data_IF_081469007851
#
_entry.id   IF_081469007851
#
_cell.length_a   1.000
_cell.length_b   1.000
_cell.length_c   1.000
_cell.angle_alpha   90.00
_cell.angle_beta   90.00
_cell.angle_gamma   90.00
#
_symmetry.space_group_name_H-M   'P 1'
#
loop_
_entity.id
_entity.type
_entity.pdbx_description
1 polymer ?
#
# COMPACT_ATOMS: atom_id res chain seq x y z
N UNK A 1 44.39 -30.99 16.42
CA UNK A 1 43.42 -29.71 16.12
C UNK A 1 44.14 -29.21 14.82
N UNK A 2 45.26 -29.08 14.22
CA UNK A 2 45.39 -28.33 12.70
C UNK A 2 44.72 -29.01 11.64
N UNK A 3 44.94 -30.61 11.70
CA UNK A 3 44.10 -31.53 10.58
C UNK A 3 42.51 -31.16 10.52
N UNK A 4 42.22 -30.71 12.11
CA UNK A 4 40.43 -30.74 12.00
C UNK A 4 39.97 -29.59 11.25
N UNK A 5 41.10 -28.37 11.95
CA UNK A 5 40.66 -27.07 11.10
C UNK A 5 41.24 -27.01 9.82
N UNK A 6 41.70 -27.67 8.99
CA UNK A 6 41.73 -27.95 7.44
C UNK A 6 40.47 -28.72 7.20
N UNK A 7 40.18 -30.01 7.75
CA UNK A 7 38.81 -30.50 7.15
C UNK A 7 37.40 -29.91 7.13
N UNK A 8 37.23 -28.88 8.38
CA UNK A 8 36.47 -28.25 8.52
C UNK A 8 36.46 -26.61 7.53
N UNK A 9 37.46 -26.25 7.20
CA UNK A 9 37.81 -24.94 5.79
C UNK A 9 37.51 -25.80 4.57
N UNK A 10 38.22 -27.29 4.77
CA UNK A 10 37.67 -27.52 3.52
C UNK A 10 36.22 -27.71 2.88
N UNK A 11 35.23 -27.80 3.90
CA UNK A 11 33.98 -28.26 3.80
C UNK A 11 33.30 -27.05 3.89
N UNK A 12 33.68 -25.49 4.76
CA UNK A 12 33.33 -24.64 4.68
C UNK A 12 33.46 -24.16 2.76
N UNK A 13 34.98 -23.83 2.19
CA UNK A 13 34.45 -24.06 0.69
C UNK A 13 33.71 -24.75 0.04
N UNK A 14 33.72 -26.08 -0.02
CA UNK A 14 33.07 -26.80 -0.42
C UNK A 14 31.38 -26.45 -0.41
N UNK A 15 30.69 -25.99 0.08
CA UNK A 15 29.23 -25.34 0.22
C UNK A 15 29.51 -24.55 0.13
N UNK A 16 30.36 -22.93 0.24
CA UNK A 16 29.63 -21.86 -0.14
C UNK A 16 30.18 -21.70 -1.72
N UNK A 17 31.05 -22.29 -2.46
CA UNK A 17 31.05 -22.52 -4.03
C UNK A 17 30.41 -23.42 -4.91
N UNK A 18 29.76 -24.04 -4.12
CA UNK A 18 29.22 -25.84 -5.28
C UNK A 18 27.88 -24.51 -5.56
N UNK A 19 26.93 -23.46 -4.82
CA UNK A 19 25.95 -22.95 -5.38
C UNK A 19 26.31 -22.15 -6.35
N UNK A 20 27.49 -21.32 -6.62
CA UNK A 20 27.92 -20.29 -8.13
C UNK A 20 27.98 -21.06 -8.75
N UNK A 21 28.85 -22.55 -8.96
CA UNK A 21 28.86 -23.20 -10.17
C UNK A 21 27.88 -24.05 -10.75
N UNK A 22 26.61 -23.87 -9.72
CA UNK A 22 25.78 -24.81 -10.44
C UNK A 22 24.55 -23.50 -11.05
N UNK A 23 25.00 -22.17 -10.73
CA UNK A 23 24.07 -21.32 -11.41
C UNK A 23 24.67 -21.30 -12.78
N UNK A 24 25.93 -21.60 -13.22
CA UNK A 24 26.41 -21.31 -14.04
C UNK A 24 26.82 -22.33 -14.94
N UNK A 25 26.22 -23.42 -14.60
CA UNK A 25 25.81 -24.54 -16.03
C UNK A 25 24.16 -24.62 -16.42
N UNK A 26 24.27 -24.62 -17.70
CA UNK A 26 23.03 -24.72 -18.31
C UNK A 26 22.34 -26.30 -18.40
N UNK A 27 21.19 -25.50 -17.58
CA UNK A 27 20.46 -26.80 -17.76
C UNK A 27 19.70 -26.88 -18.57
N UNK A 28 18.94 -27.65 -19.03
CA UNK A 28 18.15 -28.07 -20.06
C UNK A 28 16.48 -27.81 -20.04
N UNK A 29 16.27 -26.69 -19.20
CA UNK A 29 14.75 -26.47 -19.61
C UNK A 29 14.98 -24.77 -19.67
N UNK A 30 15.70 -24.15 -20.19
CA UNK A 30 16.09 -22.84 -20.25
C UNK A 30 15.47 -21.91 -21.72
N UNK A 31 14.84 -22.97 -22.77
CA UNK A 31 14.41 -22.53 -23.75
C UNK A 31 13.14 -21.39 -23.64
N UNK A 32 13.11 -20.62 -24.01
CA UNK A 32 12.58 -19.46 -24.01
C UNK A 32 11.12 -20.14 -25.16
N UNK A 33 9.79 -20.21 -24.03
CA UNK A 33 8.58 -20.38 -25.00
C UNK A 33 8.21 -18.26 -25.28
N UNK A 34 7.97 -18.27 -26.49
CA UNK A 34 7.12 -16.83 -27.01
C UNK A 34 5.94 -17.23 -27.04
N UNK A 35 4.87 -16.47 -26.28
CA UNK A 35 3.46 -16.58 -26.44
C UNK A 35 3.09 -15.34 -27.58
N UNK A 36 2.05 -15.26 -28.03
CA UNK A 36 1.77 -14.49 -29.07
C UNK A 36 1.28 -12.88 -28.72
N UNK A 37 1.68 -12.12 -28.83
CA UNK A 37 0.83 -11.00 -28.53
C UNK A 37 -0.38 -10.27 -28.55
N UNK A 38 -1.43 -10.32 -27.86
CA UNK A 38 -2.82 -10.11 -27.78
C UNK A 38 -2.78 -8.88 -27.67
N UNK A 39 -3.18 -7.60 -28.47
CA UNK A 39 -3.50 -6.41 -28.76
C UNK A 39 -4.98 -5.65 -27.75
N UNK A 40 -4.49 -5.23 -26.63
CA UNK A 40 -5.71 -4.61 -25.55
C UNK A 40 -5.88 -3.21 -26.00
N UNK A 41 -6.84 -2.63 -26.18
CA UNK A 41 -7.63 -1.51 -26.41
C UNK A 41 -7.02 -0.33 -25.02
N UNK A 42 -6.78 0.34 -25.85
CA UNK A 42 -6.25 1.81 -24.85
C UNK A 42 -7.00 2.38 -24.49
N UNK A 43 -7.62 2.31 -23.23
CA UNK A 43 -8.55 3.40 -22.38
C UNK A 43 -7.98 4.71 -21.71
N UNK A 44 -8.49 6.29 -22.37
CA UNK A 44 -7.31 7.29 -22.22
C UNK A 44 -8.27 8.02 -21.20
N UNK A 45 -8.16 8.37 -19.97
CA UNK A 45 -8.39 9.40 -19.08
C UNK A 45 -7.94 10.69 -19.49
N UNK A 46 -8.15 11.79 -19.38
CA UNK A 46 -7.56 13.11 -19.32
C UNK A 46 -7.36 13.48 -17.91
N UNK A 47 -6.29 14.25 -17.69
CA UNK A 47 -6.54 14.75 -16.30
C UNK A 47 -5.90 16.51 -16.53
N UNK A 48 -6.62 17.16 -15.59
CA UNK A 48 -6.94 18.95 -15.74
C UNK A 48 -5.78 19.48 -14.57
N UNK A 49 -4.85 20.37 -15.50
CA UNK A 49 -4.11 20.94 -15.06
C UNK A 49 -4.57 22.07 -13.80
N UNK A 50 -4.31 22.50 -12.71
CA UNK A 50 -4.26 23.72 -12.30
C UNK A 50 -3.15 24.03 -11.00
N UNK A 51 -2.69 25.69 -11.45
CA UNK A 51 -1.31 26.00 -11.27
C UNK A 51 -1.80 27.13 -9.55
N UNK A 52 -0.49 27.18 -9.21
CA UNK A 52 -0.20 27.68 -7.45
C UNK A 52 -0.07 29.42 -7.43
N UNK A 53 -0.10 29.98 -6.63
CA UNK A 53 1.00 31.20 -6.19
C UNK A 53 1.30 31.15 -4.97
N UNK A 54 2.67 31.78 -4.98
CA UNK A 54 3.36 32.01 -4.15
C UNK A 54 3.01 33.15 -3.30
N UNK A 55 3.48 33.44 -1.89
CA UNK A 55 4.77 34.28 -1.14
C UNK A 55 4.44 34.77 0.38
N UNK A 56 5.34 34.66 0.84
CA UNK A 56 5.87 36.01 1.42
C UNK A 56 7.05 35.18 2.90
N UNK A 57 8.21 35.76 3.24
CA UNK A 57 9.00 35.92 3.96
C UNK A 57 9.16 36.90 5.00
N UNK A 58 10.31 36.62 6.25
CA UNK A 58 10.03 37.06 7.44
C UNK A 58 10.71 38.20 8.03
N UNK A 59 11.34 38.68 9.31
CA UNK A 59 11.60 37.71 10.57
C UNK A 59 11.28 37.54 11.99
N UNK A 60 11.66 36.66 13.35
CA UNK A 60 13.07 37.54 14.11
C UNK A 60 12.90 36.34 15.07
N UNK A 61 14.74 36.42 14.96
CA UNK A 61 15.45 35.48 15.71
C UNK A 61 15.16 35.52 17.28
N UNK A 62 14.85 34.77 18.06
CA UNK A 62 15.63 34.94 19.76
C UNK A 62 16.24 33.13 19.83
N UNK A 63 17.00 33.39 20.31
CA UNK A 63 18.47 32.58 20.61
C UNK A 63 18.09 32.34 22.16
N UNK A 64 17.30 31.17 23.21
CA UNK A 64 17.66 30.75 24.27
C UNK A 64 18.07 29.36 24.28
N UNK A 65 18.88 29.51 24.89
CA UNK A 65 19.81 27.55 25.09
C UNK A 65 19.54 27.22 26.41
N UNK A 66 18.92 26.00 26.51
CA UNK A 66 19.53 25.46 27.79
C UNK A 66 18.61 24.01 27.99
N UNK A 67 19.21 22.93 27.60
CA UNK A 67 19.23 21.38 28.02
C UNK A 67 18.36 21.01 27.95
N UNK A 68 18.08 19.23 27.22
CA UNK A 68 16.60 18.44 26.93
C UNK A 68 16.99 17.92 28.25
N UNK A 69 15.52 18.59 29.26
CA UNK A 69 15.02 17.58 29.91
C UNK A 69 14.44 16.64 29.29
N UNK A 70 14.72 14.95 29.89
CA UNK A 70 14.22 13.86 28.75
C UNK A 70 12.79 13.72 29.70
N UNK A 71 11.56 14.28 28.89
CA UNK A 71 10.06 13.92 29.41
C UNK A 71 10.18 12.43 28.88
N UNK A 72 10.15 11.78 29.94
CA UNK A 72 9.28 10.51 30.16
C UNK A 72 8.27 10.23 29.38
N UNK A 73 8.33 9.45 27.83
CA UNK A 73 7.13 8.93 26.98
C UNK A 73 5.72 8.66 28.00
N UNK A 74 5.05 9.39 27.88
CA UNK A 74 3.79 9.68 28.06
C UNK A 74 3.39 8.00 27.57
N UNK A 75 2.35 7.66 29.05
CA UNK A 75 1.93 6.43 28.61
C UNK A 75 0.56 6.87 27.31
N UNK A 76 0.22 5.70 26.69
CA UNK A 76 -0.25 5.65 25.48
C UNK A 76 -1.82 6.68 25.71
N UNK A 77 -1.87 7.41 24.49
CA UNK A 77 -3.06 8.21 24.28
C UNK A 77 -4.23 6.95 23.60
N UNK A 78 -5.38 6.90 23.54
CA UNK A 78 -6.59 5.81 23.49
C UNK A 78 -6.04 5.47 22.13
N UNK A 79 -5.84 3.79 22.06
CA UNK A 79 -5.51 3.05 21.09
C UNK A 79 -6.68 3.68 20.01
N UNK A 80 -5.60 3.86 18.52
CA UNK A 80 -6.31 4.28 17.33
C UNK A 80 -6.43 2.84 16.53
N UNK A 81 -7.67 2.37 16.40
CA UNK A 81 -7.71 1.17 15.81
C UNK A 81 -8.19 1.29 14.56
N UNK A 82 -7.60 0.40 13.46
CA UNK A 82 -7.76 0.35 12.33
C UNK A 82 -7.66 -0.59 11.83
N UNK A 83 -8.92 -0.84 11.20
CA UNK A 83 -9.55 -1.95 10.18
C UNK A 83 -9.02 -1.97 9.11
N UNK A 84 -7.97 -3.07 8.39
CA UNK A 84 -7.53 -2.85 6.78
C UNK A 84 -8.05 -4.13 6.22
N UNK A 85 -8.44 -3.91 5.34
CA UNK A 85 -9.18 -5.42 4.33
C UNK A 85 -8.86 -5.61 3.50
N UNK A 86 -8.86 -6.36 1.96
CA UNK A 86 -9.00 -6.18 0.47
C UNK A 86 -9.97 -6.42 -0.58
N UNK A 87 -10.81 -5.80 -0.95
CA UNK A 87 -11.64 -6.34 -2.09
C UNK A 87 -11.43 -6.88 -3.14
N UNK A 88 -10.19 -6.36 -3.55
CA UNK A 88 -9.62 -6.92 -4.95
C UNK A 88 -8.31 -7.65 -4.01
N UNK A 89 -8.31 -9.08 -3.25
CA UNK A 89 -6.94 -9.26 -2.61
C UNK A 89 -6.16 -10.21 -3.24
N UNK A 90 -6.16 -10.28 -4.43
CA UNK A 90 -5.27 -11.16 -5.65
C UNK A 90 -4.24 -9.71 -6.32
N UNK A 91 -5.04 -8.43 -6.07
CA UNK A 91 -4.16 -7.64 -6.85
C UNK A 91 -2.79 -7.32 -7.08
N UNK A 92 -1.72 -7.00 -7.57
CA UNK A 92 -0.41 -7.56 -7.18
C UNK A 92 0.30 -6.18 -8.44
N UNK A 93 1.72 -6.00 -8.32
CA UNK A 93 2.58 -5.39 -8.99
C UNK A 93 3.48 -5.96 -10.26
N UNK A 94 3.69 -5.94 -11.15
CA UNK A 94 4.30 -6.34 -11.87
C UNK A 94 5.98 -7.09 -11.76
N UNK A 95 6.38 -6.62 -11.25
CA UNK A 95 7.84 -6.52 -10.48
C UNK A 95 7.59 -7.43 -9.63
N UNK A 96 6.54 -7.50 -8.91
CA UNK A 96 6.69 -7.83 -7.72
C UNK A 96 6.93 -9.56 -8.25
N UNK A 97 5.88 -10.17 -9.11
CA UNK A 97 5.20 -10.90 -9.74
C UNK A 97 6.44 -11.69 -10.50
N UNK A 98 7.23 -10.78 -11.34
CA UNK A 98 8.28 -11.42 -12.13
C UNK A 98 9.57 -11.68 -11.38
N UNK A 99 9.70 -10.89 -10.06
CA UNK A 99 11.04 -11.13 -9.05
C UNK A 99 10.63 -12.80 -8.45
N UNK A 100 9.35 -12.68 -7.90
CA UNK A 100 8.84 -13.86 -7.73
C UNK A 100 8.91 -15.18 -8.20
N UNK A 101 8.45 -15.36 -9.56
CA UNK A 101 8.21 -16.53 -11.02
C UNK A 101 8.95 -15.94 -11.88
N UNK A 102 9.56 -14.94 -12.19
CA UNK A 102 10.08 -14.35 -14.10
C UNK A 102 8.69 -14.49 -14.87
N UNK A 103 7.64 -14.66 -14.22
CA UNK A 103 6.15 -14.16 -15.25
C UNK A 103 5.72 -12.77 -14.95
N UNK A 104 5.17 -12.42 -15.87
CA UNK A 104 4.85 -10.89 -15.40
C UNK A 104 3.23 -11.21 -15.39
N UNK A 105 2.54 -10.58 -14.48
CA UNK A 105 1.27 -10.26 -14.10
C UNK A 105 0.41 -9.17 -13.14
N UNK A 106 -0.54 -9.29 -13.52
CA UNK A 106 -1.10 -7.79 -12.35
C UNK A 106 -2.01 -8.37 -11.57
N UNK A 107 -2.75 -9.59 -11.45
CA UNK A 107 -3.04 -10.17 -10.49
C UNK A 107 -2.43 -11.77 -10.04
N UNK A 108 -2.21 -12.32 -9.28
CA UNK A 108 -1.60 -13.46 -8.36
C UNK A 108 -1.97 -13.95 -7.30
N UNK A 109 -2.26 -15.43 -7.30
CA UNK A 109 -3.22 -15.91 -6.04
C UNK A 109 -2.10 -16.00 -4.71
N UNK A 110 -0.80 -15.92 -4.99
CA UNK A 110 0.33 -16.16 -4.02
C UNK A 110 1.08 -14.52 -3.54
N UNK A 111 1.36 -13.56 -5.04
CA UNK A 111 1.82 -12.52 -4.91
C UNK A 111 1.54 -11.66 -5.04
N UNK A 112 0.37 -10.88 -3.99
CA UNK A 112 -0.28 -9.95 -3.82
C UNK A 112 -0.65 -9.04 -2.61
N UNK A 113 -1.63 -8.43 -2.64
CA UNK A 113 -2.13 -7.33 -1.76
C UNK A 113 -2.25 -8.20 -0.16
N UNK A 114 -2.58 -8.98 -0.05
CA UNK A 114 -3.23 -9.79 1.13
C UNK A 114 -1.99 -10.62 1.57
N UNK A 115 -1.60 -10.75 0.74
CA UNK A 115 0.07 -11.54 1.24
C UNK A 115 1.16 -10.67 1.77
N UNK A 116 0.71 -9.54 1.62
CA UNK A 116 1.49 -8.42 2.39
C UNK A 116 1.54 -7.67 3.59
N UNK A 117 -0.33 -8.51 4.50
CA UNK A 117 -0.71 -7.89 5.30
C UNK A 117 -0.02 -7.73 6.61
N UNK A 118 1.06 -8.63 6.89
CA UNK A 118 1.63 -8.45 7.85
C UNK A 118 3.00 -7.49 8.01
N UNK A 119 3.25 -7.18 6.73
CA UNK A 119 3.91 -6.23 7.25
C UNK A 119 3.60 -4.74 6.98
N UNK A 120 2.06 -4.78 6.31
CA UNK A 120 1.14 -3.48 7.11
C UNK A 120 1.28 -2.98 7.92
N UNK A 121 0.53 -4.85 8.61
CA UNK A 121 0.10 -4.20 10.11
C UNK A 121 1.33 -3.97 11.03
N UNK A 122 2.79 -4.60 11.21
CA UNK A 122 4.13 -4.32 11.55
C UNK A 122 4.21 -2.46 10.99
N UNK A 123 4.34 -2.00 10.00
CA UNK A 123 4.37 -0.52 9.76
C UNK A 123 2.80 0.17 10.33
N UNK A 124 1.94 -0.19 10.58
CA UNK A 124 1.19 0.78 11.34
C UNK A 124 1.39 0.44 12.54
N UNK A 125 1.58 -0.83 13.33
CA UNK A 125 1.54 -0.72 14.76
C UNK A 125 3.54 0.39 14.94
N UNK A 126 4.21 -0.10 14.49
CA UNK A 126 5.56 0.80 14.60
C UNK A 126 5.34 2.45 14.71
N UNK A 127 4.15 2.68 14.12
CA UNK A 127 3.65 4.08 14.21
C UNK A 127 2.37 4.09 15.48
N UNK A 128 2.24 3.14 16.23
CA UNK A 128 1.41 3.28 17.00
C UNK A 128 -0.42 3.18 17.25
N UNK A 129 -0.59 2.65 15.87
CA UNK A 129 -1.47 1.79 15.33
C UNK A 129 -2.00 0.50 15.91
N UNK A 130 -2.96 0.74 16.49
CA UNK A 130 -3.84 -0.44 16.55
C UNK A 130 -4.45 -1.49 15.68
N UNK A 131 -3.65 -2.16 14.61
CA UNK A 131 -4.56 -2.35 13.43
C UNK A 131 -4.87 -4.16 13.16
N UNK A 132 -6.08 -4.53 13.03
CA UNK A 132 -6.35 -5.37 12.75
C UNK A 132 -7.03 -5.74 11.40
N UNK A 133 -6.26 -6.77 10.54
CA UNK A 133 -6.87 -7.36 9.32
C UNK A 133 -7.76 -7.98 9.28
N UNK A 134 -8.86 -7.71 8.09
CA UNK A 134 -9.93 -8.50 7.82
C UNK A 134 -9.24 -9.76 7.51
N UNK A 135 -9.29 -11.06 7.85
CA UNK A 135 -8.36 -12.37 7.53
C UNK A 135 -9.53 -12.99 6.38
N UNK A 136 -9.82 -12.53 5.11
CA UNK A 136 -10.64 -12.95 4.25
C UNK A 136 -10.10 -12.64 3.01
N UNK A 137 -9.24 -13.73 2.49
CA UNK A 137 -8.74 -13.85 0.67
C UNK A 137 -10.41 -13.51 -0.08
N UNK A 138 -10.72 -12.16 -0.23
CA UNK A 138 -11.97 -12.36 -1.44
C UNK A 138 -11.69 -12.25 -2.06
N UNK A 139 -10.68 -12.47 -3.50
CA UNK A 139 -10.70 -13.50 -4.57
C UNK A 139 -10.95 -15.12 -4.68
N UNK A 140 -9.85 -15.28 -3.42
CA UNK A 140 -9.89 -17.04 -2.73
C UNK A 140 -11.28 -17.54 -2.72
N UNK A 141 -12.08 -16.82 -1.49
CA UNK A 141 -13.76 -16.85 -1.79
C UNK A 141 -14.81 -16.74 -2.79
N UNK A 142 -14.45 -16.06 -3.97
CA UNK A 142 -14.86 -15.82 -4.74
C UNK A 142 -14.71 -16.87 -6.02
N UNK A 143 -13.65 -17.28 -6.31
CA UNK A 143 -12.48 -18.10 -6.73
C UNK A 143 -13.00 -19.77 -6.31
N UNK A 144 -13.48 -19.66 -5.10
CA UNK A 144 -13.98 -21.11 -4.36
C UNK A 144 -15.93 -20.77 -4.90
N UNK A 145 -16.40 -20.12 -4.86
CA UNK A 145 -17.74 -20.11 -5.12
C UNK A 145 -18.07 -19.90 -6.57
N UNK A 146 -17.36 -19.94 -7.51
CA UNK A 146 -17.76 -19.56 -9.05
C UNK A 146 -17.56 -17.87 -9.08
N UNK A 147 -17.89 -16.78 -8.10
CA UNK A 147 -17.95 -15.61 -8.55
C UNK A 147 -17.43 -14.83 -9.52
N UNK A 148 -18.05 -14.14 -10.40
CA UNK A 148 -17.13 -13.53 -10.99
C UNK A 148 -16.92 -11.57 -10.78
N UNK A 149 -16.25 -11.54 -11.49
CA UNK A 149 -14.70 -10.71 -10.80
C UNK A 149 -15.61 -9.30 -10.33
N UNK A 150 -16.68 -8.87 -10.88
CA UNK A 150 -17.73 -7.28 -10.37
C UNK A 150 -18.09 -8.20 -9.12
N UNK A 151 -18.43 -8.63 -8.89
CA UNK A 151 -18.99 -9.21 -7.42
C UNK A 151 -18.15 -8.97 -6.09
N UNK A 152 -16.43 -8.77 -6.46
CA UNK A 152 -15.52 -8.88 -5.63
C UNK A 152 -16.39 -7.55 -3.98
N UNK A 153 -16.77 -6.24 -4.51
CA UNK A 153 -17.08 -5.59 -3.53
C UNK A 153 -18.58 -6.14 -2.54
N UNK A 154 -19.30 -6.85 -3.57
CA UNK A 154 -20.56 -7.57 -2.88
C UNK A 154 -20.26 -8.40 -1.94
N UNK A 155 -19.21 -9.39 -2.63
CA UNK A 155 -18.59 -10.39 -1.86
C UNK A 155 -17.70 -9.37 -0.28
N UNK A 156 -16.60 -8.85 -0.61
CA UNK A 156 -15.79 -8.35 0.71
C UNK A 156 -16.89 -7.67 1.38
N UNK A 157 -17.97 -6.88 0.94
CA UNK A 157 -19.36 -5.79 1.76
C UNK A 157 -19.56 -6.97 2.83
N UNK A 158 -20.17 -8.35 2.94
CA UNK A 158 -20.54 -9.91 3.45
C UNK A 158 -19.78 -9.32 4.81
N UNK A 159 -18.62 -9.58 4.41
CA UNK A 159 -17.64 -9.67 5.80
C UNK A 159 -17.35 -8.46 6.24
N UNK A 160 -16.96 -7.49 5.75
CA UNK A 160 -17.18 -6.04 6.68
C UNK A 160 -18.04 -5.82 7.27
N UNK A 161 -19.16 -6.20 6.63
CA UNK A 161 -20.46 -5.62 7.33
C UNK A 161 -20.42 -6.48 8.77
N UNK A 162 -19.99 -7.96 8.68
CA UNK A 162 -20.16 -8.80 10.07
C UNK A 162 -19.41 -8.53 10.90
N UNK A 163 -18.46 -8.32 10.60
CA UNK A 163 -17.12 -7.18 11.29
C UNK A 163 -17.23 -5.79 12.12
N UNK A 164 -18.09 -5.02 11.41
CA UNK A 164 -18.16 -3.76 12.01
C UNK A 164 -19.74 -3.95 12.94
N UNK A 165 -20.60 -5.08 12.87
CA UNK A 165 -21.99 -5.49 14.13
C UNK A 165 -20.98 -5.69 15.13
N UNK A 166 -19.54 -6.07 15.44
CA UNK A 166 -19.15 -6.61 16.39
C UNK A 166 -17.90 -5.37 16.79
N UNK A 167 -17.40 -5.02 16.23
CA UNK A 167 -16.73 -3.67 16.64
C UNK A 167 -16.42 -2.65 15.65
N UNK A 168 -15.70 -1.60 16.38
CA UNK A 168 -15.80 -0.05 15.92
C UNK A 168 -14.16 0.29 15.87
N UNK A 169 -14.43 1.23 15.06
CA UNK A 169 -12.78 1.41 14.34
C UNK A 169 -12.37 3.02 14.36
N UNK A 170 -11.67 3.59 14.92
CA UNK A 170 -11.20 5.22 14.14
C UNK A 170 -11.05 5.07 12.66
N UNK A 171 -10.16 4.46 11.86
CA UNK A 171 -10.29 4.10 10.38
C UNK A 171 -10.41 2.68 9.79
N UNK A 172 -10.82 2.86 8.78
CA UNK A 172 -11.31 1.60 7.81
C UNK A 172 -10.80 1.55 6.20
N UNK A 173 -9.80 1.13 5.96
CA UNK A 173 -9.19 1.00 4.71
C UNK A 173 -9.09 -0.13 3.71
N UNK A 174 -9.63 -0.03 2.90
CA UNK A 174 -9.29 -1.12 1.41
C UNK A 174 -8.60 -1.06 1.18
N UNK A 175 -7.40 -1.65 0.65
CA UNK A 175 -6.16 -1.53 0.22
C UNK A 175 -6.36 -2.17 -1.06
N UNK A 176 -6.17 -1.25 -2.37
CA UNK A 176 -5.73 -1.83 -3.82
C UNK A 176 -4.15 -1.00 -4.51
N UNK A 177 -4.48 -1.16 -5.48
CA UNK A 177 -3.29 -1.02 -6.61
C UNK A 177 -4.12 -0.64 -7.76
N UNK A 178 -3.34 0.47 -8.20
CA UNK A 178 -4.32 1.68 -9.28
C UNK A 178 -3.52 0.79 -10.12
N UNK A 179 -4.41 0.44 -11.51
CA UNK A 179 -4.15 -0.02 -12.75
C UNK A 179 -3.14 0.80 -13.82
N UNK A 180 -2.95 2.00 -13.13
CA UNK A 180 -1.90 3.00 -14.16
C UNK A 180 -0.77 2.69 -13.31
N UNK A 181 0.21 3.08 -14.92
CA UNK A 181 1.84 2.50 -14.89
C UNK A 181 2.87 3.87 -14.27
N UNK A 182 4.11 3.54 -13.73
CA UNK A 182 4.70 4.09 -13.15
C UNK A 182 4.96 5.49 -12.84
N UNK A 183 5.06 6.12 -14.53
CA UNK A 183 4.93 7.76 -14.49
C UNK A 183 3.88 8.49 -13.78
N UNK A 184 2.57 8.27 -13.53
CA UNK A 184 1.57 8.72 -12.93
C UNK A 184 2.13 8.29 -11.37
N UNK A 185 2.14 7.17 -10.98
CA UNK A 185 2.26 6.40 -9.83
C UNK A 185 3.58 6.42 -9.14
N UNK A 186 4.55 7.23 -9.15
CA UNK A 186 6.20 7.65 -8.94
C UNK A 186 6.10 8.69 -8.51
N UNK A 187 7.02 8.52 -6.92
CA UNK A 187 7.55 10.44 -7.27
C UNK A 187 8.79 10.20 -6.40
N UNK A 188 9.69 11.14 -6.71
CA UNK A 188 11.05 10.95 -6.20
C UNK A 188 11.42 12.19 -5.14
N UNK A 189 11.88 11.27 -3.48
CA UNK A 189 12.05 13.03 -2.65
C UNK A 189 13.35 12.46 -1.91
N UNK A 190 14.52 13.48 -2.38
CA UNK A 190 15.92 13.05 -1.75
C UNK A 190 16.32 12.02 -2.37
N UNK A 191 16.45 11.58 -3.59
CA UNK A 191 16.76 10.55 -4.45
C UNK A 191 16.12 9.10 -3.87
N UNK A 192 15.49 9.24 -3.18
CA UNK A 192 14.78 7.96 -3.05
C UNK A 192 13.17 7.96 -3.53
N UNK A 193 12.71 7.12 -4.41
CA UNK A 193 11.14 6.53 -4.84
C UNK A 193 10.63 6.14 -4.10
N UNK A 194 9.13 6.61 -4.05
CA UNK A 194 8.16 5.98 -3.59
C UNK A 194 7.03 5.58 -4.57
N UNK A 195 5.95 4.83 -4.17
CA UNK A 195 4.65 5.05 -4.90
C UNK A 195 3.89 5.94 -4.00
N UNK A 196 3.05 6.43 -5.19
CA UNK A 196 2.26 7.63 -4.93
C UNK A 196 1.01 7.17 -4.34
N UNK A 197 0.35 8.01 -3.26
CA UNK A 197 -1.33 7.27 -2.57
C UNK A 197 -2.42 7.52 -3.43
N UNK A 198 -3.39 7.59 -4.15
CA UNK A 198 -4.68 7.97 -4.27
C UNK A 198 -5.85 7.62 -3.42
N UNK A 199 -6.88 8.35 -2.91
CA UNK A 199 -8.37 8.11 -2.55
C UNK A 199 -9.40 8.11 -3.24
N UNK A 200 -10.09 6.67 -3.58
CA UNK A 200 -11.01 6.68 -4.29
C UNK A 200 -12.09 6.83 -3.18
N UNK A 201 -12.46 8.11 -4.13
CA UNK A 201 -13.79 8.24 -2.94
C UNK A 201 -15.55 7.97 -4.05
N UNK A 202 -16.05 7.50 -3.58
CA UNK A 202 -17.96 7.18 -4.30
C UNK A 202 -18.59 8.00 -3.80
N UNK A 203 -18.98 8.90 -4.79
CA UNK A 203 -19.90 10.22 -4.40
C UNK A 203 -21.12 9.84 -4.57
N UNK A 204 -21.96 8.35 -4.74
CA UNK A 204 -23.31 7.95 -4.37
C UNK A 204 -23.96 7.06 -3.16
N UNK A 205 -22.42 7.15 -2.20
CA UNK A 205 -22.96 6.79 -0.79
C UNK A 205 -23.68 8.21 0.10
N UNK A 206 -23.87 7.80 1.31
CA UNK A 206 -24.62 8.92 2.42
C UNK A 206 -23.69 9.35 3.12
N UNK A 207 -22.25 8.62 2.96
CA UNK A 207 -21.06 9.37 4.22
C UNK A 207 -20.01 10.06 3.10
N UNK A 208 -20.41 10.07 1.90
CA UNK A 208 -19.48 10.39 0.53
C UNK A 208 -18.60 12.19 1.33
N UNK A 209 -19.22 12.94 1.82
CA UNK A 209 -18.62 14.07 2.51
C UNK A 209 -17.76 13.72 3.61
N UNK A 210 -17.67 12.85 4.82
CA UNK A 210 -17.06 12.70 5.29
C UNK A 210 -16.01 11.55 5.01
N UNK A 211 -15.84 10.40 4.00
CA UNK A 211 -15.06 9.98 3.37
C UNK A 211 -13.87 11.05 2.75
N UNK A 212 -14.56 11.84 1.84
CA UNK A 212 -13.87 13.08 1.47
C UNK A 212 -13.05 13.76 2.29
N UNK A 213 -13.59 14.15 3.19
CA UNK A 213 -12.42 14.92 4.41
C UNK A 213 -11.95 13.68 5.04
N UNK A 214 -11.63 12.45 5.41
CA UNK A 214 -10.69 12.07 5.54
C UNK A 214 -9.51 11.95 4.80
N UNK A 215 -9.83 11.58 3.56
CA UNK A 215 -9.19 11.45 2.50
C UNK A 215 -8.42 12.57 2.35
N UNK A 216 -9.05 13.82 2.20
CA UNK A 216 -8.10 15.20 1.62
C UNK A 216 -7.35 15.16 2.93
N UNK A 217 -7.97 15.05 4.60
CA UNK A 217 -6.70 15.10 5.77
C UNK A 217 -5.53 14.09 5.56
N UNK A 218 -5.59 12.69 5.47
CA UNK A 218 -4.47 12.39 4.76
C UNK A 218 -3.55 12.70 3.59
N UNK A 219 -4.53 13.13 2.68
CA UNK A 219 -3.52 13.73 1.43
C UNK A 219 -3.03 14.67 1.63
N UNK A 220 -3.25 15.52 2.70
CA UNK A 220 -2.79 17.19 3.06
C UNK A 220 -1.76 16.38 4.08
N UNK A 221 -1.80 15.44 4.85
CA UNK A 221 -0.81 15.10 5.71
C UNK A 221 0.49 14.23 4.85
N UNK A 222 0.22 13.36 4.45
CA UNK A 222 1.34 12.76 3.11
C UNK A 222 1.93 13.76 2.54
N UNK A 223 1.37 14.65 1.91
CA UNK A 223 2.00 15.75 1.08
C UNK A 223 2.87 16.77 1.86
N UNK A 224 2.23 16.74 3.40
CA UNK A 224 3.74 17.30 4.06
C UNK A 224 4.77 16.52 4.78
N UNK A 225 4.78 14.79 4.67
CA UNK A 225 5.97 14.34 5.18
C UNK A 225 6.53 14.28 3.34
N UNK A 226 5.92 13.68 2.73
CA UNK A 226 6.80 13.75 1.26
C UNK A 226 5.75 14.57 0.30
N UNK A 227 6.47 15.60 -0.12
CA UNK A 227 5.55 16.32 -1.19
C UNK A 227 5.53 15.64 -2.87
N UNK A 228 4.35 15.49 -3.01
CA UNK A 228 3.40 15.41 -4.29
C UNK A 228 3.26 13.89 -4.25
N UNK A 229 3.56 12.77 -2.87
CA UNK A 229 3.59 11.49 -2.90
C UNK A 229 1.99 11.07 -2.85
N UNK A 230 0.98 11.70 -2.40
CA UNK A 230 -0.56 11.56 -2.69
C UNK A 230 -0.84 12.45 -3.95
N UNK A 231 -2.00 11.94 -4.94
CA UNK A 231 -2.62 12.19 -6.12
C UNK A 231 -3.69 12.75 -5.42
N UNK A 232 -4.49 12.85 -4.20
CA UNK A 232 -5.52 13.26 -3.82
C UNK A 232 -6.83 12.21 -3.78
N UNK A 233 -8.15 12.86 -3.73
CA UNK A 233 -9.13 12.22 -4.06
C UNK A 233 -9.73 12.26 -4.88
N UNK A 234 -9.91 10.94 -5.35
CA UNK A 234 -10.53 10.27 -7.07
C UNK A 234 -11.94 10.58 -6.71
N UNK A 235 -12.96 11.47 -6.82
CA UNK A 235 -14.10 11.43 -6.93
C UNK A 235 -15.24 10.15 -8.24
N UNK A 236 -15.35 9.36 -7.54
CA UNK A 236 -16.42 8.35 -8.78
C UNK A 236 -17.72 8.86 -8.57
N UNK A 237 -18.65 8.46 -9.62
CA UNK A 237 -19.53 9.01 -9.51
C UNK A 237 -20.22 8.74 -11.19
N UNK A 238 -21.01 7.97 -11.68
CA UNK A 238 -22.00 7.72 -12.61
C UNK A 238 -22.00 6.36 -13.17
N UNK A 239 -22.05 6.38 -14.48
CA UNK A 239 -22.12 4.91 -15.22
C UNK A 239 -20.82 4.81 -15.35
N UNK A 240 -20.23 3.45 -14.91
CA UNK A 240 -19.02 2.58 -15.28
C UNK A 240 -18.40 2.67 -14.08
N UNK A 241 -18.53 3.26 -13.68
CA UNK A 241 -18.15 3.07 -11.92
C UNK A 241 -19.04 2.61 -10.72
N UNK A 242 -18.01 2.02 -9.80
CA UNK A 242 -19.33 1.09 -8.41
C UNK A 242 -19.94 2.65 -7.73
N UNK A 243 -19.09 3.50 -7.57
CA UNK A 243 -19.63 4.87 -6.54
C UNK A 243 -20.19 5.33 -5.31
N UNK A 244 -20.26 3.39 -4.57
CA UNK A 244 -20.28 3.39 -3.21
C UNK A 244 -18.78 2.68 -2.50
N UNK A 245 -18.33 1.63 -3.59
CA UNK A 245 -17.22 1.36 -2.65
C UNK A 245 -17.30 1.09 -1.51
N UNK A 246 -18.27 0.27 -0.91
CA UNK A 246 -18.55 0.02 0.69
C UNK A 246 -18.40 0.81 1.32
N UNK A 247 -18.30 2.60 0.52
CA UNK A 247 -17.68 3.82 1.59
C UNK A 247 -19.24 4.34 2.48
N UNK A 248 -20.80 3.50 2.15
CA UNK A 248 -21.71 3.57 2.84
C UNK A 248 -21.66 2.76 4.47
N UNK A 249 -20.82 2.00 4.42
CA UNK A 249 -20.84 1.16 5.63
C UNK A 249 -20.40 1.61 6.84
N UNK A 250 -19.61 2.76 6.87
CA UNK A 250 -18.98 3.80 7.72
C UNK A 250 -18.28 5.15 6.97
N UNK A 251 -18.25 6.42 8.02
CA UNK A 251 -17.66 7.27 7.90
C UNK A 251 -16.49 7.82 7.15
N UNK A 252 -15.87 6.72 8.05
CA UNK A 252 -14.12 6.92 8.33
C UNK A 252 -13.67 5.71 7.47
N UNK A 253 -14.32 5.11 6.38
CA UNK A 253 -13.96 3.73 5.66
C UNK A 253 -13.43 4.58 4.62
N UNK A 254 -12.23 4.19 3.94
CA UNK A 254 -11.35 4.84 2.57
C UNK A 254 -10.86 3.63 1.69
N UNK A 255 -10.87 4.31 0.60
CA UNK A 255 -10.13 3.22 -0.29
C UNK A 255 -8.89 3.85 -0.85
N UNK A 256 -7.67 2.79 -0.85
CA UNK A 256 -6.45 3.43 -0.53
C UNK A 256 -6.09 2.96 -1.78
N UNK A 257 -5.01 3.56 -2.49
CA UNK A 257 -4.23 3.14 -3.88
C UNK A 257 -3.20 3.48 -3.78
N UNK A 258 -2.69 2.41 -3.55
CA UNK A 258 -1.12 2.37 -3.48
C UNK A 258 -0.35 2.05 -5.03
N UNK A 259 0.15 2.87 -5.08
CA UNK A 259 1.24 3.23 -6.57
C UNK A 259 0.16 2.45 -7.53
N UNK A 260 0.75 2.05 -8.93
CA UNK A 260 0.39 1.15 -9.36
C UNK A 260 0.93 0.22 -10.34
N UNK A 261 0.41 -0.44 -11.29
CA UNK A 261 0.90 -1.66 -11.45
C UNK A 261 2.52 -1.88 -12.19
N UNK A 262 3.32 -0.89 -12.19
CA UNK A 262 4.77 -1.07 -12.51
C UNK A 262 5.50 -0.68 -11.47
N UNK A 263 5.18 -0.18 -10.72
CA UNK A 263 5.96 0.05 -9.08
C UNK A 263 6.52 -1.11 -8.20
N UNK A 264 7.36 -0.76 -7.91
CA UNK A 264 8.54 -2.36 -7.10
C UNK A 264 8.01 -2.43 -5.65
N UNK A 265 8.40 -3.31 -4.79
CA UNK A 265 8.47 -3.23 -3.71
C UNK A 265 8.77 -2.88 -2.60
N UNK A 266 9.84 -2.14 -2.56
CA UNK A 266 10.90 -1.34 -2.10
C UNK A 266 9.67 0.54 -2.25
N UNK A 267 9.50 0.64 -3.51
CA UNK A 267 8.53 2.18 -3.42
C UNK A 267 7.35 1.75 -2.68
N UNK A 268 6.63 0.22 -2.66
CA UNK A 268 5.08 0.37 -2.17
C UNK A 268 5.69 0.29 -0.71
N UNK A 269 6.65 -0.52 0.02
CA UNK A 269 6.79 -0.68 1.33
C UNK A 269 7.44 0.59 2.04
N UNK A 270 7.81 1.25 0.75
CA UNK A 270 8.35 2.65 1.94
C UNK A 270 7.37 3.67 2.11
N UNK A 271 6.86 3.51 0.98
CA UNK A 271 5.20 4.28 0.78
C UNK A 271 3.94 3.37 1.79
N UNK A 272 3.79 2.17 2.63
CA UNK A 272 3.07 1.85 3.35
C UNK A 272 3.61 2.26 4.60
N UNK A 273 4.76 2.83 4.84
CA UNK A 273 5.73 3.20 5.96
C UNK A 273 4.90 4.69 6.63
N UNK A 274 4.63 5.53 5.51
CA UNK A 274 4.77 7.03 4.99
C UNK A 274 2.79 7.22 5.79
N UNK A 275 2.42 5.85 4.94
CA UNK A 275 1.08 6.00 5.05
C UNK A 275 0.95 6.25 6.62
N UNK A 276 1.57 4.98 7.06
CA UNK A 276 0.92 4.57 8.46
C UNK A 276 1.20 6.19 9.56
N UNK A 277 2.56 6.61 9.25
CA UNK A 277 2.99 7.94 9.65
C UNK A 277 2.16 9.00 9.59
N UNK A 278 1.09 8.83 8.62
CA UNK A 278 0.49 9.89 7.98
C UNK A 278 -0.97 9.76 8.73
N UNK A 279 -1.35 8.93 8.74
CA UNK A 279 -2.59 8.53 9.91
C UNK A 279 -1.94 8.46 11.03
N UNK A 280 -1.10 8.76 11.76
CA UNK A 280 -0.58 8.33 13.42
C UNK A 280 -0.38 10.13 13.44
N UNK A 281 0.02 10.76 12.27
CA UNK A 281 -0.12 12.12 12.65
C UNK A 281 -1.03 13.09 12.26
N UNK A 282 -2.45 12.38 11.43
CA UNK A 282 -3.56 13.25 11.33
C UNK A 282 -4.35 13.37 12.37
N UNK A 283 -4.48 11.57 13.36
CA UNK A 283 -5.71 11.39 13.87
C UNK A 283 -5.11 11.00 15.21
N UNK A 284 -4.05 10.90 15.96
CA UNK A 284 -3.23 10.11 17.03
C UNK A 284 -2.63 11.31 17.49
N UNK A 285 -1.39 12.08 16.78
CA UNK A 285 -0.48 12.83 17.41
C UNK A 285 -0.85 14.08 17.52
N UNK A 286 -1.44 15.36 18.14
CA UNK A 286 -1.63 16.65 18.21
C UNK A 286 -0.37 17.18 17.87
N UNK A 287 0.67 16.83 16.91
CA UNK A 287 1.65 18.06 16.57
C UNK A 287 1.27 19.36 16.51
N UNK A 288 0.93 20.20 17.73
CA UNK A 288 0.71 21.94 17.32
C UNK A 288 1.97 22.65 15.94
#
# INVERSE_FOLDING_TARGET
MIKQIQILAAFLVFFFVLPIIAGLLPFPNNAKIEYPKVKEPQIVYAAGTVTTPKTETPPTTTTVSSTPTTTDVSQPLSPFDVLIYFTHSHETYKPFVESATGTIAVYDSITNLFSMQDMIKNYFQLNGLTTKILDVDVQGVMKQNGLPFHLAYDTSRKYVAEELQQNTYDLILDIHRDAVGAEATTVSHNNVKYAKIAFVVGAENPNYKSNLSYANALSDSLNKIIPGISRGALIKEGKGVDGVYNQDLAKELLVVEIGGIDNTEDEVYRTISILAQAISKTFVTKEL
#
